data_IF_674113918623
#
_entry.id   IF_674113918623
#
_cell.length_a   1.000
_cell.length_b   1.000
_cell.length_c   1.000
_cell.angle_alpha   90.00
_cell.angle_beta   90.00
_cell.angle_gamma   90.00
#
_symmetry.space_group_name_H-M   'P 1'
#
loop_
_entity.id
_entity.type
_entity.pdbx_description
1 polymer ?
#
# COMPACT_ATOMS: atom_id res chain seq x y z
N UNK A 1 3.42 -10.78 13.30
CA UNK A 1 3.27 -9.67 12.50
C UNK A 1 3.84 -8.91 13.44
N UNK A 2 4.27 -7.68 13.40
CA UNK A 2 4.87 -6.90 14.28
C UNK A 2 3.69 -5.20 14.61
N UNK A 3 3.67 -5.24 15.55
CA UNK A 3 2.77 -3.67 15.90
C UNK A 3 3.53 -2.66 16.45
N UNK A 4 3.40 -1.52 15.70
CA UNK A 4 3.98 -0.19 16.14
C UNK A 4 3.45 0.82 16.23
N UNK A 5 2.96 1.26 17.39
CA UNK A 5 2.06 2.54 18.03
C UNK A 5 2.90 3.93 18.25
N UNK A 6 2.43 4.87 17.47
CA UNK A 6 3.37 6.06 17.46
C UNK A 6 2.31 7.06 18.16
N UNK A 7 2.73 8.27 18.43
CA UNK A 7 2.19 9.11 19.31
C UNK A 7 1.26 10.02 18.17
N UNK A 8 2.01 10.29 17.07
CA UNK A 8 1.98 10.94 16.09
C UNK A 8 1.74 10.42 14.24
N UNK A 9 1.07 10.69 13.53
CA UNK A 9 1.13 10.49 12.12
C UNK A 9 2.14 10.59 11.64
N UNK A 10 3.18 12.09 11.71
CA UNK A 10 4.28 12.42 11.40
C UNK A 10 5.37 11.27 12.10
N UNK A 11 5.35 10.94 13.37
CA UNK A 11 6.17 9.86 14.07
C UNK A 11 5.85 8.60 13.01
N UNK A 12 4.35 7.73 12.77
CA UNK A 12 4.05 7.14 11.64
C UNK A 12 5.14 6.99 10.16
N UNK A 13 5.20 8.03 9.79
CA UNK A 13 6.04 8.17 8.39
C UNK A 13 7.16 8.34 8.57
N UNK A 14 8.11 8.76 9.63
CA UNK A 14 9.32 8.80 9.94
C UNK A 14 9.52 7.00 10.06
N UNK A 15 8.80 6.10 10.95
CA UNK A 15 9.02 4.78 11.64
C UNK A 15 9.15 3.83 9.97
N UNK A 16 8.35 4.40 9.07
CA UNK A 16 8.05 3.49 7.96
C UNK A 16 9.16 3.91 7.26
N UNK A 17 9.39 5.32 7.13
CA UNK A 17 10.23 5.60 6.16
C UNK A 17 12.02 4.77 6.91
N UNK A 18 12.11 5.37 7.57
CA UNK A 18 13.68 4.52 8.38
C UNK A 18 13.02 2.72 7.86
N UNK A 19 12.27 2.00 7.67
CA UNK A 19 12.23 0.72 7.09
C UNK A 19 12.94 1.05 5.63
N UNK A 20 11.68 1.81 5.20
CA UNK A 20 11.86 1.64 3.46
C UNK A 20 13.62 2.60 2.85
N UNK A 21 14.08 2.78 3.92
CA UNK A 21 15.22 3.69 3.75
C UNK A 21 16.28 2.13 3.21
N UNK A 22 16.41 1.28 4.30
CA UNK A 22 17.02 -0.17 3.84
C UNK A 22 17.02 -0.96 3.06
N UNK A 23 15.74 -1.05 2.32
CA UNK A 23 15.45 -1.74 1.24
C UNK A 23 15.91 -1.31 0.04
N UNK A 24 15.49 0.64 0.49
CA UNK A 24 16.02 1.16 -1.27
C UNK A 24 17.63 1.45 -1.56
N UNK A 25 17.92 1.49 -0.39
CA UNK A 25 19.59 1.68 -0.37
C UNK A 25 20.03 0.33 -0.71
N UNK A 26 19.37 -0.78 -0.58
CA UNK A 26 19.78 -2.42 -1.02
C UNK A 26 19.52 -2.77 -2.16
N UNK A 27 18.57 -1.45 -2.92
CA UNK A 27 18.23 -1.65 -4.15
C UNK A 27 17.62 -2.85 -4.78
N UNK A 28 16.45 -2.95 -3.95
CA UNK A 28 15.37 -3.37 -3.74
C UNK A 28 14.27 -3.17 -3.98
N UNK A 29 13.25 -4.07 -4.79
CA UNK A 29 12.26 -4.40 -5.59
C UNK A 29 10.78 -3.64 -4.54
N UNK A 30 10.34 -2.39 -4.76
CA UNK A 30 9.43 -2.10 -4.36
C UNK A 30 8.25 -1.62 -4.00
N UNK A 31 7.33 -2.22 -3.49
CA UNK A 31 5.84 -1.83 -4.06
C UNK A 31 5.31 -0.46 -3.28
N UNK A 32 4.73 0.27 -3.80
CA UNK A 32 3.89 1.47 -3.77
C UNK A 32 2.65 1.64 -3.88
N UNK A 33 2.00 2.20 -2.65
CA UNK A 33 0.51 2.22 -2.55
C UNK A 33 0.32 4.05 -2.94
N UNK A 34 -1.21 4.24 -3.35
CA UNK A 34 -1.32 5.52 -3.03
C UNK A 34 -2.09 5.65 -2.14
N UNK A 35 -2.53 6.63 -1.83
CA UNK A 35 -3.59 7.00 -0.82
C UNK A 35 -3.04 8.70 0.14
N UNK A 36 -3.73 8.86 1.17
CA UNK A 36 -3.34 9.92 2.00
C UNK A 36 -2.09 9.40 2.75
N UNK A 37 -2.60 8.58 3.90
CA UNK A 37 -1.63 8.05 4.65
C UNK A 37 -0.22 7.59 4.24
N UNK A 38 0.10 7.47 2.83
CA UNK A 38 1.97 7.54 2.51
C UNK A 38 2.54 8.60 2.46
N UNK A 39 1.29 9.67 1.97
CA UNK A 39 1.78 10.75 1.95
C UNK A 39 3.24 11.57 2.50
N UNK A 40 3.02 11.54 3.37
CA UNK A 40 3.85 12.18 4.69
C UNK A 40 5.47 11.12 4.69
N UNK A 41 4.97 9.87 4.55
CA UNK A 41 6.42 9.30 4.47
C UNK A 41 7.12 9.22 3.56
N UNK A 42 6.41 9.55 2.01
CA UNK A 42 7.00 9.82 0.64
C UNK A 42 7.98 11.53 0.81
N UNK A 43 7.01 12.31 1.38
CA UNK A 43 7.58 13.42 1.83
C UNK A 43 8.88 13.30 2.38
N UNK A 44 9.23 12.48 4.01
CA UNK A 44 10.83 12.16 4.37
C UNK A 44 11.11 11.41 3.51
N UNK A 45 11.08 10.07 2.74
CA UNK A 45 12.09 9.78 2.37
C UNK A 45 12.28 10.64 0.86
N UNK A 46 11.89 11.83 0.33
CA UNK A 46 12.05 12.65 -0.57
C UNK A 46 13.40 13.40 0.19
N UNK A 47 12.72 14.31 1.26
CA UNK A 47 13.40 14.69 1.90
C UNK A 47 15.24 14.30 2.39
N UNK A 48 15.01 13.00 2.66
CA UNK A 48 16.26 12.04 2.80
C UNK A 48 17.02 11.96 1.51
N UNK A 49 16.57 11.94 0.58
CA UNK A 49 17.20 11.58 -0.71
C UNK A 49 17.72 12.82 -1.65
N UNK A 50 17.37 14.14 -0.98
CA UNK A 50 17.84 15.32 -1.32
C UNK A 50 19.18 15.47 -0.09
N UNK A 51 18.99 14.74 0.89
CA UNK A 51 20.31 15.12 1.81
C UNK A 51 21.06 13.67 1.50
N UNK A 52 20.80 13.11 0.70
CA UNK A 52 21.70 11.71 0.22
C UNK A 52 21.65 10.80 1.42
N UNK A 53 20.82 10.67 1.88
CA UNK A 53 20.50 9.36 2.73
C UNK A 53 20.54 8.07 2.70
N UNK A 54 19.52 8.35 1.32
CA UNK A 54 18.66 7.56 0.85
C UNK A 54 18.82 7.83 -0.75
N UNK A 55 19.17 6.53 -1.63
CA UNK A 55 18.88 6.53 -2.73
C UNK A 55 17.73 5.49 -3.50
N UNK A 56 17.04 5.77 -4.67
CA UNK A 56 16.10 4.60 -4.95
C UNK A 56 16.89 4.64 -6.79
N UNK A 57 17.83 4.96 -7.25
CA UNK A 57 18.45 4.53 -8.29
C UNK A 57 18.66 3.18 -9.04
N UNK A 58 18.82 2.39 -7.96
CA UNK A 58 18.90 0.99 -8.01
C UNK A 58 17.70 0.20 -7.47
N UNK A 59 16.36 0.80 -7.63
CA UNK A 59 15.20 -0.39 -7.08
C UNK A 59 14.21 0.20 -7.96
N UNK A 60 13.84 -0.66 -8.00
CA UNK A 60 12.71 -1.29 -9.07
C UNK A 60 10.85 -0.67 -8.03
N UNK A 61 10.44 -0.47 -8.79
CA UNK A 61 9.17 0.27 -8.24
C UNK A 61 7.73 -0.46 -8.98
N UNK A 62 6.78 -1.55 -8.07
CA UNK A 62 5.60 -1.74 -8.67
C UNK A 62 4.28 -0.93 -8.18
N UNK A 63 3.21 -0.88 -8.60
CA UNK A 63 2.31 0.21 -7.78
C UNK A 63 1.53 -1.31 -7.27
N UNK A 64 0.36 -1.08 -6.28
CA UNK A 64 -0.42 -1.91 -5.89
C UNK A 64 -1.80 -2.27 -7.02
N UNK A 65 -1.76 -0.63 -7.55
CA UNK A 65 -3.06 -0.58 -8.47
C UNK A 65 -3.31 0.11 -9.00
N UNK A 66 -4.09 0.38 -10.30
CA UNK A 66 -4.45 1.81 -11.14
C UNK A 66 -6.12 1.35 -11.65
N UNK A 67 -6.76 2.61 -11.92
CA UNK A 67 -7.98 2.24 -12.40
C UNK A 67 -8.13 2.14 -14.01
N UNK A 68 -9.18 1.54 -14.08
CA UNK A 68 -9.01 0.54 -15.70
C UNK A 68 -9.98 1.80 -16.31
N UNK A 69 -9.36 1.83 -17.57
CA UNK A 69 -10.02 2.94 -18.46
C UNK A 69 -9.31 4.85 -18.24
N UNK A 70 -8.30 4.73 -17.44
CA UNK A 70 -7.83 5.99 -17.59
C UNK A 70 -6.65 6.24 -18.46
N UNK A 71 -6.14 6.42 -19.12
CA UNK A 71 -4.57 6.70 -19.68
C UNK A 71 -3.47 6.85 -18.62
N UNK A 72 -2.60 6.73 -19.17
CA UNK A 72 -1.61 6.68 -18.05
C UNK A 72 -0.89 7.98 -17.67
N UNK A 73 -1.08 8.98 -18.81
CA UNK A 73 -0.59 10.21 -18.44
C UNK A 73 -1.84 10.73 -18.12
N UNK A 74 -3.08 10.37 -17.63
CA UNK A 74 -3.97 10.81 -17.13
C UNK A 74 -3.78 11.64 -15.69
N UNK A 75 -4.28 12.49 -14.87
CA UNK A 75 -3.91 13.28 -13.97
C UNK A 75 -4.12 12.43 -12.53
N UNK A 76 -5.73 11.69 -12.41
CA UNK A 76 -6.09 10.88 -11.30
C UNK A 76 -5.59 9.53 -11.90
N UNK A 77 -4.63 9.24 -12.81
CA UNK A 77 -4.24 8.00 -12.51
C UNK A 77 -2.81 7.31 -11.64
N UNK A 78 -3.06 6.34 -11.29
CA UNK A 78 -2.15 6.34 -9.69
C UNK A 78 -0.74 6.31 -10.29
N UNK A 79 -0.44 6.04 -11.37
CA UNK A 79 0.86 6.02 -12.11
C UNK A 79 1.42 7.78 -11.95
N UNK A 80 0.18 8.28 -12.33
CA UNK A 80 0.49 10.08 -12.53
C UNK A 80 0.37 10.71 -11.29
N UNK A 81 -0.51 9.87 -10.29
CA UNK A 81 -0.01 10.51 -9.02
C UNK A 81 0.96 10.39 -7.95
N UNK A 82 1.80 8.68 -8.31
CA UNK A 82 3.00 7.87 -7.37
C UNK A 82 4.01 8.97 -7.88
N UNK A 83 3.97 9.40 -9.46
CA UNK A 83 5.06 10.69 -9.97
C UNK A 83 4.90 11.67 -9.11
N UNK A 84 3.93 12.43 -9.48
CA UNK A 84 3.64 13.64 -8.61
C UNK A 84 3.85 13.97 -7.29
N UNK A 85 3.85 12.96 -6.47
CA UNK A 85 3.84 12.74 -4.83
C UNK A 85 5.23 12.41 -4.41
N UNK A 86 5.82 11.47 -5.29
CA UNK A 86 6.94 11.00 -4.97
C UNK A 86 8.21 10.44 -6.06
N UNK A 87 7.75 9.97 -7.02
CA UNK A 87 8.75 9.12 -7.79
C UNK A 87 9.78 10.01 -8.85
N UNK A 88 8.80 11.72 -8.77
CA UNK A 88 9.86 12.74 -9.84
C UNK A 88 10.51 13.35 -8.87
N UNK A 89 10.21 13.37 -7.42
CA UNK A 89 10.85 14.32 -6.75
C UNK A 89 12.08 13.02 -6.05
N UNK A 90 12.24 12.18 -6.46
CA UNK A 90 13.73 11.17 -5.77
C UNK A 90 14.61 10.96 -7.05
N UNK A 91 15.34 9.95 -7.41
CA UNK A 91 16.70 9.68 -8.07
C UNK A 91 15.73 8.15 -8.73
N UNK A 92 14.60 8.08 -8.78
CA UNK A 92 14.32 6.50 -9.38
C UNK A 92 14.53 6.94 -11.19
N UNK A 93 14.78 5.59 -11.71
CA UNK A 93 14.86 5.79 -13.17
C UNK A 93 13.59 5.12 -13.41
N UNK A 94 12.97 6.02 -14.34
CA UNK A 94 11.12 6.34 -14.92
C UNK A 94 11.30 4.35 -15.07
N UNK A 95 11.67 4.02 -16.28
CA UNK A 95 11.08 2.84 -16.54
C UNK A 95 11.18 1.65 -15.82
N UNK A 96 12.04 1.94 -14.47
CA UNK A 96 11.90 0.96 -13.54
C UNK A 96 10.54 1.09 -12.32
N UNK A 97 9.90 2.23 -12.59
CA UNK A 97 8.62 2.01 -11.90
C UNK A 97 7.01 1.79 -12.83
N UNK A 98 6.38 0.62 -12.55
CA UNK A 98 5.51 0.08 -12.68
C UNK A 98 4.38 -0.07 -12.09
N UNK A 99 3.55 0.36 -13.21
CA UNK A 99 2.01 -0.24 -13.00
C UNK A 99 1.32 -1.28 -13.60
N UNK A 100 0.10 -1.52 -13.17
CA UNK A 100 -1.04 -1.71 -14.40
C UNK A 100 -1.69 -1.42 -15.37
N UNK A 101 -1.34 -1.48 -16.36
CA UNK A 101 -1.53 -1.01 -17.50
C UNK A 101 -3.38 -0.92 -18.01
N UNK A 102 -4.10 0.49 -17.01
CA UNK A 102 -5.27 0.17 -17.12
C UNK A 102 -6.33 0.91 -18.26
N UNK A 103 -5.46 1.30 -18.84
CA UNK A 103 -5.84 1.84 -20.63
C UNK A 103 -5.97 0.75 -21.81
N UNK A 104 -5.85 -0.40 -21.09
CA UNK A 104 -5.14 -2.20 -21.99
C UNK A 104 -6.81 -2.41 -22.58
N UNK A 105 -6.90 -2.82 -23.83
CA UNK A 105 -7.84 -3.51 -24.41
C UNK A 105 -8.13 -4.80 -24.06
N UNK A 106 -7.54 -5.21 -23.09
CA UNK A 106 -8.05 -6.39 -22.63
C UNK A 106 -7.18 -6.31 -20.98
N UNK A 107 -7.87 -6.16 -20.08
CA UNK A 107 -7.66 -6.13 -18.80
C UNK A 107 -7.28 -7.04 -17.84
N UNK A 108 -8.20 -7.98 -18.12
CA UNK A 108 -7.16 -9.56 -17.83
C UNK A 108 -5.95 -10.04 -18.17
N UNK A 109 -5.86 -9.85 -19.57
CA UNK A 109 -4.57 -10.07 -19.85
C UNK A 109 -3.31 -9.03 -18.98
N UNK A 110 -3.64 -7.88 -19.18
CA UNK A 110 -2.75 -6.74 -18.63
C UNK A 110 -2.35 -7.19 -17.08
N UNK A 111 -3.78 -7.38 -16.37
CA UNK A 111 -3.47 -8.12 -15.24
C UNK A 111 -2.94 -9.51 -15.15
N UNK A 112 -2.67 -10.47 -15.79
CA UNK A 112 -1.89 -11.65 -15.64
C UNK A 112 -0.80 -10.87 -16.14
N UNK A 113 -0.08 -10.00 -17.36
CA UNK A 113 1.04 -9.87 -17.69
C UNK A 113 2.18 -9.09 -16.61
N UNK A 114 1.04 -8.53 -15.72
CA UNK A 114 1.89 -7.26 -14.68
C UNK A 114 2.10 -8.80 -13.24
N UNK A 115 1.45 -9.63 -13.06
CA UNK A 115 1.59 -9.88 -12.16
C UNK A 115 2.88 -10.90 -12.71
N UNK A 116 3.11 -11.20 -13.76
CA UNK A 116 4.35 -12.15 -14.30
C UNK A 116 5.43 -10.99 -14.06
N UNK A 117 5.20 -9.85 -14.82
CA UNK A 117 7.01 -8.74 -14.56
C UNK A 117 6.90 -8.95 -12.94
N UNK A 118 6.21 -8.61 -12.06
CA UNK A 118 6.75 -8.67 -10.67
C UNK A 118 7.22 -10.13 -10.52
N UNK A 119 6.81 -11.44 -10.85
CA UNK A 119 7.50 -12.57 -10.70
C UNK A 119 9.03 -12.31 -11.57
N UNK A 120 9.24 -11.86 -12.43
CA UNK A 120 10.19 -11.86 -13.61
C UNK A 120 11.00 -10.77 -12.63
N UNK A 121 10.66 -10.40 -11.60
CA UNK A 121 11.41 -8.97 -11.59
C UNK A 121 12.05 -9.80 -10.20
N UNK A 122 11.59 -11.03 -9.77
CA UNK A 122 12.07 -11.73 -8.64
C UNK A 122 11.28 -11.80 -7.65
N UNK A 123 10.23 -10.94 -7.07
CA UNK A 123 8.79 -10.30 -6.52
C UNK A 123 9.09 -9.53 -5.50
N UNK A 124 8.59 -9.13 -4.90
CA UNK A 124 8.31 -7.59 -3.97
C UNK A 124 9.31 -8.01 -2.42
N UNK A 125 10.05 -6.89 -2.76
CA UNK A 125 10.97 -7.00 -1.11
C UNK A 125 10.07 -6.72 -0.02
N UNK A 126 9.46 -5.08 0.28
CA UNK A 126 8.88 -4.85 0.66
C UNK A 126 7.66 -4.33 -0.03
N UNK A 127 6.48 -4.75 0.43
CA UNK A 127 5.07 -3.88 0.13
C UNK A 127 4.42 -3.14 0.90
N UNK A 128 4.53 -1.86 0.55
CA UNK A 128 3.87 -0.81 1.56
C UNK A 128 2.28 -0.36 0.99
N UNK A 129 1.57 -1.05 2.23
CA UNK A 129 -0.39 -0.64 2.33
C UNK A 129 -0.87 0.52 3.15
N UNK A 130 -1.87 0.89 2.91
CA UNK A 130 -2.97 1.35 2.97
C UNK A 130 -3.88 0.54 3.69
N UNK A 131 -5.19 0.90 4.93
CA UNK A 131 -6.11 -0.43 4.84
C UNK A 131 -7.15 0.92 4.73
N UNK A 132 -8.55 0.39 3.92
CA UNK A 132 -9.86 1.16 4.13
C UNK A 132 -10.49 0.98 5.45
N UNK A 133 -11.08 1.88 5.36
CA UNK A 133 -12.46 1.81 6.43
C UNK A 133 -13.40 0.34 6.84
N UNK A 134 -13.19 -0.27 5.82
CA UNK A 134 -13.91 -1.92 5.66
C UNK A 134 -13.30 -3.09 5.74
N UNK A 135 -11.63 -2.29 5.92
CA UNK A 135 -10.64 -3.29 5.81
C UNK A 135 -10.12 -4.17 4.75
N UNK A 136 -10.21 -3.10 3.61
CA UNK A 136 -9.48 -3.62 2.49
C UNK A 136 -8.18 -3.42 1.88
N UNK A 137 -7.49 -4.08 1.78
CA UNK A 137 -5.77 -3.36 1.15
C UNK A 137 -5.60 -3.24 -0.59
N UNK A 138 -5.35 -2.37 -1.07
CA UNK A 138 -5.84 -2.49 -2.42
C UNK A 138 -6.81 -1.66 -2.75
N UNK A 139 -7.77 -2.32 -4.20
CA UNK A 139 -8.58 -2.66 -4.14
C UNK A 139 -9.39 -3.94 -4.08
N UNK A 140 -8.57 -4.70 -2.85
CA UNK A 140 -9.06 -6.06 -2.52
C UNK A 140 -10.54 -5.59 -1.76
N UNK A 141 -11.95 -5.13 -2.15
CA UNK A 141 -13.03 -5.45 -1.06
C UNK A 141 -13.52 -6.79 -0.29
N UNK A 142 -13.93 -6.32 0.50
CA UNK A 142 -14.70 -7.48 1.01
C UNK A 142 -15.49 -8.53 0.42
N UNK A 143 -15.12 -9.67 0.76
CA UNK A 143 -15.54 -11.08 -0.04
C UNK A 143 -14.32 -11.22 -1.55
N UNK A 144 -13.22 -10.44 -1.22
CA UNK A 144 -12.58 -11.10 -1.88
C UNK A 144 -11.72 -12.27 -1.43
N UNK A 145 -11.17 -13.19 -2.76
CA UNK A 145 -10.10 -14.52 -2.27
C UNK A 145 -8.89 -13.87 -1.59
N UNK A 146 -8.71 -14.84 -0.32
CA UNK A 146 -7.44 -14.49 0.32
C UNK A 146 -6.10 -15.13 -0.44
N UNK A 147 -6.40 -16.33 -1.69
CA UNK A 147 -5.59 -16.11 -3.01
C UNK A 147 -5.68 -15.86 -3.90
N UNK A 148 -6.61 -14.41 -3.98
CA UNK A 148 -6.64 -13.82 -5.66
C UNK A 148 -5.53 -13.28 -5.97
N UNK A 149 -5.42 -13.09 -7.50
CA UNK A 149 -4.04 -12.97 -7.81
C UNK A 149 -4.58 -11.11 -8.48
N UNK A 150 -3.47 -10.46 -8.90
CA UNK A 150 -3.81 -9.34 -9.62
C UNK A 150 -4.64 -9.48 -10.77
N UNK A 151 -5.93 -8.91 -10.79
CA UNK A 151 -7.17 -8.83 -11.33
C UNK A 151 -7.79 -7.47 -11.74
N UNK A 152 -9.05 -7.58 -12.86
CA UNK A 152 -9.50 -6.59 -12.76
C UNK A 152 -10.52 -6.86 -11.42
N UNK A 153 -11.16 -5.94 -10.91
CA UNK A 153 -12.17 -5.43 -9.71
C UNK A 153 -12.80 -4.55 -9.61
N UNK A 154 -14.09 -4.96 -9.15
CA UNK A 154 -15.30 -3.47 -9.18
C UNK A 154 -15.06 -2.94 -8.13
N UNK A 155 -14.82 -1.82 -8.16
CA UNK A 155 -15.01 -0.59 -6.99
C UNK A 155 -16.50 -0.91 -5.91
N UNK A 156 -16.29 -1.26 -4.70
CA UNK A 156 -17.23 -0.95 -4.12
C UNK A 156 -18.04 0.87 -4.33
N UNK A 157 -19.18 0.92 -4.26
CA UNK A 157 -20.23 2.57 -4.06
C UNK A 157 -19.31 3.44 -3.46
N UNK A 158 -18.94 2.93 -2.43
CA UNK A 158 -18.43 3.72 -0.82
C UNK A 158 -17.09 4.15 -1.91
N UNK A 159 -16.29 3.17 -1.69
CA UNK A 159 -14.86 3.45 -3.00
C UNK A 159 -14.77 4.65 -3.77
N UNK A 160 -16.05 4.44 -4.70
CA UNK A 160 -16.48 4.97 -5.74
C UNK A 160 -16.76 6.55 -5.43
N UNK A 161 -17.08 6.71 -3.81
CA UNK A 161 -18.19 8.03 -3.72
C UNK A 161 -16.78 8.69 -2.54
N UNK A 162 -15.71 8.28 -2.03
CA UNK A 162 -14.84 8.28 -1.45
C UNK A 162 -13.67 9.36 -2.18
N UNK A 163 -13.62 8.50 -3.39
CA UNK A 163 -13.09 8.90 -4.57
C UNK A 163 -13.24 10.09 -5.37
N UNK A 164 -14.34 10.15 -5.27
CA UNK A 164 -14.94 11.95 -6.11
C UNK A 164 -14.27 12.75 -5.26
N UNK A 165 -13.77 13.16 -4.96
CA UNK A 165 -12.99 14.45 -4.30
C UNK A 165 -12.30 14.98 -4.81
N UNK A 166 -11.54 13.60 -6.01
CA UNK A 166 -10.60 13.75 -6.40
C UNK A 166 -11.00 13.86 -8.47
N UNK A 167 -12.08 13.81 -8.82
CA UNK A 167 -12.55 14.05 -10.31
C UNK A 167 -13.58 14.96 -10.15
N UNK A 168 -14.18 15.11 -11.30
CA UNK A 168 -15.15 16.25 -11.35
C UNK A 168 -16.26 16.33 -10.84
N UNK A 169 -17.09 14.95 -10.49
CA UNK A 169 -17.86 14.43 -10.47
C UNK A 169 -18.22 12.86 -10.04
N UNK A 170 -19.03 12.37 -8.97
CA UNK A 170 -18.87 10.85 -9.08
C UNK A 170 -18.62 9.75 -10.48
N UNK A 171 -19.46 10.68 -11.01
CA UNK A 171 -19.93 9.51 -12.77
C UNK A 171 -18.42 9.74 -13.56
N UNK A 172 -17.51 10.44 -13.52
CA UNK A 172 -16.11 10.26 -13.96
C UNK A 172 -15.22 9.74 -12.62
N UNK A 173 -15.67 9.15 -11.86
CA UNK A 173 -14.71 8.20 -10.73
C UNK A 173 -15.05 6.92 -12.48
N UNK A 174 -13.92 6.18 -12.37
CA UNK A 174 -13.53 4.59 -12.49
C UNK A 174 -14.52 3.97 -11.89
N UNK A 175 -15.44 2.62 -12.58
CA UNK A 175 -15.95 1.74 -11.51
C UNK A 175 -15.00 0.39 -11.39
N UNK A 176 -13.84 0.29 -12.52
CA UNK A 176 -13.06 -0.80 -12.37
C UNK A 176 -11.95 -0.44 -12.43
N UNK A 177 -11.07 -0.80 -11.55
CA UNK A 177 -9.66 -1.18 -11.00
C UNK A 177 -8.65 -2.58 -11.63
N UNK A 178 -7.18 -2.76 -11.89
CA UNK A 178 -6.62 -3.26 -11.70
C UNK A 178 -6.02 -3.48 -10.19
N UNK A 179 -5.94 -4.42 -9.73
CA UNK A 179 -5.64 -4.90 -8.22
C UNK A 179 -4.76 -6.02 -8.16
N UNK A 180 -3.68 -5.85 -7.36
CA UNK A 180 -2.69 -7.04 -7.25
C UNK A 180 -3.78 -7.59 -6.17
N UNK A 181 -3.78 -8.94 -6.15
CA UNK A 181 -4.64 -9.47 -5.54
C UNK A 181 -3.83 -9.81 -3.90
N UNK A 182 -4.84 -10.44 -2.84
CA UNK A 182 -4.13 -10.64 -1.78
C UNK A 182 -3.08 -11.67 -2.09
N UNK A 183 -3.60 -12.97 -2.65
CA UNK A 183 -2.42 -13.85 -2.98
C UNK A 183 -0.96 -13.11 -3.14
N UNK A 184 -1.18 -12.37 -4.33
CA UNK A 184 0.03 -11.44 -5.14
C UNK A 184 0.93 -10.33 -4.12
N UNK A 185 -0.08 -9.70 -3.21
CA UNK A 185 0.36 -9.09 -2.07
C UNK A 185 1.33 -9.93 -1.16
N UNK A 186 0.78 -10.99 -0.38
CA UNK A 186 1.14 -12.26 0.55
C UNK A 186 2.07 -12.65 -0.44
N UNK A 187 2.97 -12.71 -1.27
CA UNK A 187 3.83 -12.80 -2.05
C UNK A 187 4.79 -12.77 -1.70
N UNK A 188 5.20 -11.10 -1.30
CA UNK A 188 6.34 -9.96 -1.20
C UNK A 188 6.70 -10.10 0.50
N UNK A 189 8.16 -10.25 0.27
CA UNK A 189 8.83 -10.60 1.47
C UNK A 189 8.87 -9.80 2.54
N UNK A 190 8.21 -8.55 2.68
CA UNK A 190 8.15 -7.61 3.94
C UNK A 190 6.34 -7.09 3.64
N UNK A 191 5.32 -7.05 4.35
CA UNK A 191 4.40 -6.21 3.86
C UNK A 191 4.61 -5.26 5.20
N UNK A 192 4.32 -4.10 5.18
CA UNK A 192 4.61 -3.07 5.96
C UNK A 192 2.76 -2.06 5.58
N UNK A 193 2.31 -2.14 6.42
CA UNK A 193 1.30 -1.55 6.47
C UNK A 193 0.93 -0.19 7.44
N UNK A 194 0.12 1.40 7.03
CA UNK A 194 0.31 2.25 7.82
C UNK A 194 -1.32 2.79 7.76
N UNK A 195 -1.67 3.02 9.05
CA UNK A 195 -2.86 3.52 9.46
C UNK A 195 -2.46 4.25 10.47
N UNK A 196 -3.50 5.52 10.37
CA UNK A 196 -3.67 6.92 11.30
C UNK A 196 -4.92 7.17 11.22
N UNK A 197 -5.44 7.70 12.17
CA UNK A 197 -6.90 8.50 12.58
C UNK A 197 -8.14 7.50 12.15
N UNK A 198 -8.87 8.08 13.58
CA UNK A 198 -9.40 6.84 14.39
C UNK A 198 -10.71 6.36 13.17
N UNK A 199 -11.06 7.09 11.90
CA UNK A 199 -11.95 6.53 11.05
C UNK A 199 -11.10 4.73 10.68
N UNK A 200 -9.82 4.57 11.07
CA UNK A 200 -9.23 3.17 10.73
C UNK A 200 -9.49 2.35 11.93
N UNK A 201 -9.89 2.68 12.79
CA UNK A 201 -9.60 1.91 14.48
C UNK A 201 -10.17 0.57 14.26
N UNK A 202 -11.82 0.79 13.61
CA UNK A 202 -12.47 -0.36 13.08
C UNK A 202 -11.31 -1.34 12.69
N UNK A 203 -11.23 -0.92 11.56
CA UNK A 203 -10.65 -1.66 10.53
C UNK A 203 -9.05 -2.48 10.88
N UNK A 204 -8.37 -1.47 11.90
CA UNK A 204 -7.07 -1.94 12.15
C UNK A 204 -7.08 -3.09 13.38
N UNK A 205 -8.53 -2.95 14.58
CA UNK A 205 -8.85 -3.96 15.43
C UNK A 205 -9.17 -5.45 14.68
N UNK A 206 -9.70 -5.48 13.42
CA UNK A 206 -10.23 -6.60 12.68
C UNK A 206 -9.00 -7.28 11.94
N UNK A 207 -8.79 -6.20 11.64
CA UNK A 207 -7.41 -6.69 10.92
C UNK A 207 -6.33 -7.47 12.01
N UNK A 208 -5.79 -6.91 13.29
CA UNK A 208 -4.81 -7.13 13.94
C UNK A 208 -5.57 -8.45 15.47
N UNK A 209 -6.26 -8.21 15.50
CA UNK A 209 -7.25 -9.03 16.77
C UNK A 209 -8.55 -10.15 16.32
N UNK A 210 -9.10 -9.20 15.59
CA UNK A 210 -9.83 -9.77 14.71
C UNK A 210 -9.64 -11.21 14.15
N UNK A 211 -10.71 -12.02 13.62
CA UNK A 211 -10.58 -13.66 12.80
C UNK A 211 -10.14 -13.19 11.05
N UNK A 212 -9.14 -13.88 10.75
CA UNK A 212 -8.86 -14.56 9.88
C UNK A 212 -9.80 -14.58 8.89
N UNK A 213 -10.70 -13.61 7.91
CA UNK A 213 -11.76 -13.55 7.40
C UNK A 213 -11.73 -12.30 6.00
N UNK A 214 -12.16 -13.29 4.85
CA UNK A 214 -12.49 -12.41 3.48
C UNK A 214 -13.04 -11.03 3.85
N UNK A 215 -14.18 -10.57 5.06
CA UNK A 215 -14.66 -9.66 5.36
C UNK A 215 -13.89 -8.41 5.80
N UNK A 216 -12.78 -8.40 6.51
CA UNK A 216 -11.43 -7.90 5.96
C UNK A 216 -10.30 -8.10 5.71
N UNK A 217 -9.93 -8.34 4.51
CA UNK A 217 -9.28 -8.34 3.55
C UNK A 217 -7.66 -8.29 4.06
N UNK A 218 -7.29 -7.35 4.83
CA UNK A 218 -6.45 -6.55 5.74
C UNK A 218 -5.78 -8.06 6.80
N UNK A 219 -6.71 -8.73 7.29
CA UNK A 219 -6.66 -9.89 7.94
C UNK A 219 -5.71 -11.10 7.40
N UNK A 220 -5.92 -10.94 6.07
CA UNK A 220 -4.44 -11.77 5.59
C UNK A 220 -3.00 -11.62 6.12
N UNK A 221 -2.62 -10.53 6.72
CA UNK A 221 -1.21 -10.63 7.49
C UNK A 221 -0.80 -10.79 8.43
N UNK A 222 -1.74 -11.65 9.00
CA UNK A 222 -2.34 -12.39 10.26
C UNK A 222 -1.46 -13.79 10.06
N UNK A 223 -1.32 -14.05 8.35
CA UNK A 223 -0.37 -15.40 7.57
C UNK A 223 0.89 -14.65 7.09
N UNK A 224 1.06 -13.93 7.48
CA UNK A 224 2.68 -13.31 6.57
C UNK A 224 3.90 -13.47 7.92
N UNK A 225 4.75 -14.21 7.36
CA UNK A 225 5.71 -14.35 7.84
C UNK A 225 6.70 -13.24 8.32
N UNK A 226 6.55 -11.67 7.79
CA UNK A 226 6.90 -10.88 8.20
C UNK A 226 6.09 -9.52 7.53
N UNK A 227 5.21 -9.20 8.26
CA UNK A 227 4.64 -7.74 8.60
C UNK A 227 4.59 -7.14 9.58
N UNK A 228 5.21 -5.73 9.08
CA UNK A 228 4.73 -4.81 10.14
C UNK A 228 3.93 -3.59 10.32
N UNK A 229 2.91 -3.09 11.27
CA UNK A 229 2.21 -2.37 10.86
C UNK A 229 2.35 -1.10 12.22
N UNK A 230 1.92 -0.01 11.50
CA UNK A 230 2.44 0.74 11.83
C UNK A 230 1.23 1.88 12.02
N UNK A 231 0.91 2.55 13.55
CA UNK A 231 -0.02 2.78 13.22
C UNK A 231 0.03 4.71 14.79
N UNK A 232 -1.15 5.40 14.58
CA UNK A 232 -0.89 6.37 15.62
C UNK A 232 -2.08 6.26 16.20
N UNK A 233 -2.26 6.63 17.69
CA UNK A 233 -2.80 6.41 18.65
C UNK A 233 -4.55 6.20 18.40
N UNK A 234 -4.76 6.87 17.25
CA UNK A 234 -6.23 7.17 17.09
C UNK A 234 -6.35 6.00 16.04
N UNK A 235 -5.56 5.31 15.27
CA UNK A 235 -6.01 4.35 14.86
C UNK A 235 -5.87 2.91 15.38
N UNK A 236 -4.93 2.82 16.46
CA UNK A 236 -4.94 2.24 17.64
C UNK A 236 -6.30 2.12 18.44
N UNK A 237 -6.82 2.90 18.71
CA UNK A 237 -7.61 3.23 19.54
C UNK A 237 -8.44 2.13 20.07
N UNK A 238 -8.99 1.28 19.58
CA UNK A 238 -10.25 0.34 19.25
C UNK A 238 -8.83 -0.92 20.01
N UNK A 239 -7.79 -1.41 19.83
CA UNK A 239 -7.31 -2.46 19.80
C UNK A 239 -7.31 -2.59 21.51
N UNK A 240 -7.96 -4.03 21.84
CA UNK A 240 -8.04 -4.83 22.95
C UNK A 240 -6.25 -5.03 23.77
N UNK A 241 -4.82 -5.32 23.19
CA UNK A 241 -3.80 -5.88 23.74
C UNK A 241 -3.02 -4.36 23.67
N UNK A 242 -3.48 -2.97 23.22
CA UNK A 242 -2.48 -2.20 23.26
C UNK A 242 -1.87 -1.76 24.40
N UNK A 243 -1.59 -2.43 25.71
CA UNK A 243 -0.03 -2.27 26.10
C UNK A 243 0.46 -3.62 25.68
N UNK A 244 0.21 -4.57 25.73
CA UNK A 244 0.96 -5.82 25.27
C UNK A 244 1.58 -5.25 24.31
N UNK A 245 0.99 -4.47 23.24
CA UNK A 245 1.65 -4.26 21.64
C UNK A 245 2.88 -3.15 22.10
N UNK A 246 2.86 -2.09 22.69
CA UNK A 246 3.84 -1.58 23.68
C UNK A 246 4.80 -1.90 23.85
N UNK A 247 4.32 -2.76 24.96
CA UNK A 247 5.61 -3.52 25.69
C UNK A 247 6.41 -4.20 25.05
N UNK A 248 5.30 -4.55 23.84
CA UNK A 248 6.41 -5.72 22.29
C UNK A 248 7.87 -5.01 21.54
N UNK A 249 6.84 -3.69 21.40
CA UNK A 249 7.84 -2.76 20.45
C UNK A 249 9.03 -2.41 21.69
N UNK A 250 8.64 -1.85 22.08
CA UNK A 250 9.69 -1.02 23.67
C UNK A 250 11.08 -1.98 23.95
N UNK A 251 11.05 -3.36 24.16
CA UNK A 251 11.13 -4.60 24.33
C UNK A 251 12.06 -5.44 23.22
N UNK A 252 11.76 -5.27 21.67
CA UNK A 252 12.39 -5.81 20.68
C UNK A 252 14.05 -5.67 20.71
N UNK A 253 14.34 -7.33 20.35
CA UNK A 253 15.58 -7.29 20.26
C UNK A 253 16.16 -6.66 18.91
N UNK A 254 17.30 -5.87 18.79
CA UNK A 254 17.81 -5.11 17.73
C UNK A 254 18.47 -5.85 16.50
#
# INVERSE_FOLDING_TARGET
>A
MDILIRSTPAEVATAAADIFVRYANAGATLGLATGSTPVAMYQELTARCERGEVSFARSRAFLLDEYVGLDRSHEQSYYSTIRRIFTSHVDFIDELVQSPEGDAADPNRAAAAYDQAIRHAGGIDIQLLGIGGDGHIGFNEPSSSLQSRTRLETLHPRTVQDNARFFENTDSVPRYALTQGLGTISEARHLLLLATGTEKSTAVRNMVEGPLSAHCPASILQLHPRATVILDEDAASQLEDLEYYRFVDEHRPH
#
